data_IF_299262111527
#
_entry.id   IF_299262111527
#
_cell.length_a   1.000
_cell.length_b   1.000
_cell.length_c   1.000
_cell.angle_alpha   90.00
_cell.angle_beta   90.00
_cell.angle_gamma   90.00
#
_symmetry.space_group_name_H-M   'P 1'
#
loop_
_entity.id
_entity.type
_entity.pdbx_description
1 polymer ?
#
# COMPACT_ATOMS: atom_id res chain seq x y z
N UNK A 1 20.18 -36.67 -36.87
CA UNK A 1 19.74 -37.17 -35.12
C UNK A 1 19.05 -35.65 -34.96
N UNK A 2 18.19 -35.24 -34.37
CA UNK A 2 17.13 -34.39 -33.93
C UNK A 2 18.02 -34.22 -32.44
N UNK A 3 18.65 -32.49 -32.26
CA UNK A 3 19.04 -32.16 -30.99
C UNK A 3 17.87 -32.21 -29.98
N UNK A 4 18.27 -32.69 -28.99
CA UNK A 4 17.24 -32.72 -27.43
C UNK A 4 17.18 -31.45 -27.08
N UNK A 5 16.51 -30.57 -27.25
CA UNK A 5 15.97 -29.52 -27.01
C UNK A 5 16.85 -28.97 -25.38
N UNK A 6 17.32 -28.28 -24.87
CA UNK A 6 18.34 -27.79 -23.74
C UNK A 6 17.11 -27.65 -22.48
N UNK A 7 16.90 -27.58 -21.49
CA UNK A 7 16.30 -27.37 -20.61
C UNK A 7 16.41 -26.39 -20.22
N UNK A 8 18.10 -25.58 -20.06
CA UNK A 8 18.14 -24.33 -20.01
C UNK A 8 17.80 -23.24 -21.02
N UNK A 9 17.31 -22.07 -20.72
CA UNK A 9 17.70 -20.92 -21.23
C UNK A 9 18.61 -19.71 -20.73
N UNK A 10 19.52 -19.13 -21.65
CA UNK A 10 19.92 -17.66 -21.00
C UNK A 10 19.34 -16.89 -21.58
N UNK A 11 19.19 -15.52 -20.28
CA UNK A 11 18.29 -14.32 -20.36
C UNK A 11 19.12 -13.45 -20.17
N UNK A 12 19.07 -12.31 -21.26
CA UNK A 12 20.15 -11.16 -20.82
C UNK A 12 19.40 -10.21 -19.61
N UNK A 13 19.63 -9.88 -18.77
CA UNK A 13 18.90 -8.88 -17.52
C UNK A 13 19.38 -8.02 -17.24
N UNK A 14 18.80 -6.57 -17.16
CA UNK A 14 19.71 -5.38 -15.98
C UNK A 14 20.40 -5.32 -15.39
N UNK A 15 21.61 -5.49 -14.99
CA UNK A 15 22.13 -5.75 -13.79
C UNK A 15 22.07 -4.95 -12.56
N UNK A 16 21.16 -4.01 -12.99
CA UNK A 16 20.60 -3.31 -11.50
C UNK A 16 19.04 -4.35 -10.89
N UNK A 17 18.35 -5.16 -11.58
CA UNK A 17 17.52 -5.77 -11.39
C UNK A 17 18.05 -6.98 -10.96
N UNK A 18 19.48 -7.57 -11.18
CA UNK A 18 19.89 -8.70 -11.24
C UNK A 18 20.27 -8.38 -9.55
N UNK A 19 20.90 -7.07 -9.07
CA UNK A 19 20.92 -7.02 -8.13
C UNK A 19 20.56 -6.72 -6.83
N UNK A 20 19.02 -6.19 -7.34
CA UNK A 20 17.34 -5.92 -6.65
C UNK A 20 17.47 -7.31 -6.38
N UNK A 21 17.23 -8.31 -7.38
CA UNK A 21 17.00 -9.72 -7.03
C UNK A 21 17.37 -10.15 -5.92
N UNK A 22 18.59 -10.32 -5.76
CA UNK A 22 19.63 -11.06 -5.28
C UNK A 22 19.23 -10.45 -3.70
N UNK A 23 19.18 -8.96 -3.56
CA UNK A 23 18.77 -8.49 -2.11
C UNK A 23 18.03 -9.01 -1.37
N UNK A 24 17.14 -8.93 -2.49
CA UNK A 24 15.30 -9.47 -2.15
C UNK A 24 15.50 -10.97 -1.68
N UNK A 25 16.29 -11.83 -2.59
CA UNK A 25 16.43 -13.32 -1.68
C UNK A 25 16.94 -13.31 -0.98
N UNK A 26 18.14 -12.76 -0.48
CA UNK A 26 19.14 -12.74 0.54
C UNK A 26 18.51 -13.32 1.84
N UNK A 27 17.70 -12.73 2.42
CA UNK A 27 16.49 -13.27 3.55
C UNK A 27 16.15 -14.44 3.44
N UNK A 28 15.97 -15.33 2.45
CA UNK A 28 15.51 -16.65 2.63
C UNK A 28 16.37 -17.34 1.80
N UNK A 29 17.73 -16.83 1.52
CA UNK A 29 18.80 -17.59 1.21
C UNK A 29 18.24 -18.53 -0.61
N UNK A 30 17.51 -17.68 -1.35
CA UNK A 30 17.44 -18.07 -2.42
C UNK A 30 18.41 -17.53 -3.35
N UNK A 31 18.74 -18.06 -4.85
CA UNK A 31 19.58 -18.11 -5.31
C UNK A 31 18.20 -16.67 -6.93
N UNK A 32 18.93 -16.03 -7.62
CA UNK A 32 18.38 -15.00 -8.27
C UNK A 32 17.35 -15.84 -9.22
N UNK A 33 17.74 -16.59 -9.49
CA UNK A 33 16.60 -17.92 -10.52
C UNK A 33 15.60 -18.14 -9.72
N UNK A 34 16.07 -18.82 -8.40
CA UNK A 34 14.22 -19.28 -7.36
C UNK A 34 13.55 -17.99 -7.10
N UNK A 35 14.37 -16.85 -6.84
CA UNK A 35 13.68 -15.68 -6.79
C UNK A 35 12.72 -15.15 -8.17
N UNK A 36 13.19 -15.97 -9.27
CA UNK A 36 12.24 -15.73 -10.49
C UNK A 36 11.58 -16.42 -10.38
N UNK A 37 11.55 -17.81 -10.75
CA UNK A 37 10.43 -19.00 -10.33
C UNK A 37 9.36 -18.67 -9.29
N UNK A 38 9.99 -18.36 -7.96
CA UNK A 38 9.11 -18.13 -6.70
C UNK A 38 7.99 -16.73 -7.73
N UNK A 39 8.39 -15.48 -7.44
CA UNK A 39 7.61 -14.74 -8.50
C UNK A 39 7.08 -14.98 -9.60
N UNK A 40 7.57 -15.65 -10.55
CA UNK A 40 6.31 -16.03 -11.38
C UNK A 40 5.30 -16.96 -10.96
N UNK A 41 6.05 -18.17 -10.09
CA UNK A 41 4.45 -18.58 -9.73
C UNK A 41 3.71 -17.77 -8.41
N UNK A 42 3.78 -17.11 -8.03
CA UNK A 42 2.73 -16.30 -7.15
C UNK A 42 2.01 -15.50 -8.52
N UNK A 43 2.62 -14.79 -9.69
CA UNK A 43 1.85 -14.74 -10.41
C UNK A 43 1.12 -15.62 -11.09
N UNK A 44 1.42 -16.40 -11.47
CA UNK A 44 0.35 -17.69 -12.09
C UNK A 44 -0.76 -17.87 -11.22
N UNK A 45 -0.93 -18.50 -9.89
CA UNK A 45 -1.38 -18.30 -9.04
C UNK A 45 -2.46 -17.12 -8.73
N UNK A 46 -1.91 -16.33 -8.55
CA UNK A 46 -2.95 -14.61 -8.50
C UNK A 46 -3.45 -14.64 -9.89
N UNK A 47 -3.13 -15.07 -11.19
CA UNK A 47 -4.05 -14.77 -12.31
C UNK A 47 -4.79 -16.07 -12.39
N UNK A 48 -4.79 -16.91 -11.95
CA UNK A 48 -5.64 -18.00 -11.97
C UNK A 48 -6.66 -18.06 -10.75
N UNK A 49 -6.65 -17.22 -10.00
CA UNK A 49 -7.19 -16.58 -8.38
C UNK A 49 -7.98 -15.93 -9.44
N UNK A 50 -8.07 -15.23 -10.14
CA UNK A 50 -8.95 -14.11 -10.99
C UNK A 50 -8.24 -12.40 -10.20
N UNK A 51 -7.17 -12.81 -9.29
CA UNK A 51 -6.20 -11.04 -9.63
C UNK A 51 -5.68 -10.74 -10.51
N UNK A 52 -6.49 -9.56 -11.19
CA UNK A 52 -6.24 -8.66 -12.34
C UNK A 52 -4.79 -8.16 -12.05
N UNK A 53 -4.29 -7.40 -12.91
CA UNK A 53 -2.92 -7.04 -12.96
C UNK A 53 -3.30 -5.33 -12.28
N UNK A 54 -4.64 -4.38 -12.94
CA UNK A 54 -4.81 -3.34 -12.07
C UNK A 54 -5.74 -3.27 -10.64
N UNK A 55 -5.77 -4.15 -10.50
CA UNK A 55 -6.12 -4.50 -8.80
C UNK A 55 -4.87 -4.88 -8.08
N UNK A 56 -3.98 -5.60 -8.27
CA UNK A 56 -2.45 -5.51 -8.06
C UNK A 56 -1.81 -4.29 -8.18
N UNK A 57 -2.09 -3.75 -8.85
CA UNK A 57 -1.32 -2.26 -9.40
C UNK A 57 -1.89 -1.45 -7.91
N UNK A 58 -3.48 -1.31 -8.08
CA UNK A 58 -3.96 -0.51 -6.93
C UNK A 58 -3.89 -0.44 -5.63
N UNK A 59 -3.45 -2.23 -5.23
CA UNK A 59 -2.92 -2.68 -4.29
C UNK A 59 -1.76 -2.47 -3.53
N UNK A 60 -0.97 -2.37 -4.71
CA UNK A 60 0.78 -1.45 -4.65
C UNK A 60 0.77 0.12 -4.38
N UNK A 61 -0.07 0.46 -4.73
CA UNK A 61 -0.12 2.15 -4.71
C UNK A 61 -0.97 2.07 -3.10
N UNK A 62 -1.79 1.28 -2.63
CA UNK A 62 -2.43 1.65 -1.54
C UNK A 62 -1.49 1.67 -0.08
N UNK A 63 -0.61 0.18 -0.75
CA UNK A 63 0.40 -0.14 -0.02
C UNK A 63 1.36 0.70 0.43
N UNK A 64 1.95 1.46 -0.53
CA UNK A 64 2.79 2.92 -0.67
C UNK A 64 2.69 3.86 -0.19
N UNK A 65 1.18 3.99 -0.42
CA UNK A 65 0.14 5.37 0.62
C UNK A 65 0.72 4.84 2.41
N UNK A 66 0.42 3.91 2.75
CA UNK A 66 0.38 3.19 4.01
C UNK A 66 1.33 3.11 4.58
N UNK A 67 2.56 2.88 3.55
CA UNK A 67 4.11 2.97 4.43
C UNK A 67 4.98 4.15 3.91
N UNK A 68 4.73 5.25 3.31
CA UNK A 68 4.96 6.32 3.01
C UNK A 68 4.12 7.67 4.68
N UNK A 69 3.33 6.75 4.71
CA UNK A 69 2.89 7.83 6.26
C UNK A 69 3.89 7.04 7.38
N UNK A 70 4.09 8.45 8.12
CA UNK A 70 4.88 8.10 9.56
C UNK A 70 4.55 6.78 10.16
N UNK A 71 5.15 5.74 10.26
CA UNK A 71 4.65 4.69 11.09
C UNK A 71 4.86 4.86 12.47
N UNK A 72 5.55 6.08 13.27
CA UNK A 72 5.33 6.60 14.62
C UNK A 72 4.55 7.70 14.68
N UNK A 73 3.66 7.84 13.70
CA UNK A 73 2.55 9.30 14.64
C UNK A 73 1.37 7.80 14.93
N UNK A 74 1.51 7.62 16.45
CA UNK A 74 0.31 7.42 17.12
C UNK A 74 -0.91 8.02 16.33
N UNK A 75 -1.88 7.30 15.68
CA UNK A 75 -3.28 7.94 15.54
C UNK A 75 -3.80 8.90 16.78
N UNK A 76 -3.63 8.99 17.88
CA UNK A 76 -3.55 9.56 19.25
C UNK A 76 -2.77 10.96 18.87
N UNK A 77 -1.90 10.95 18.40
CA UNK A 77 -0.98 12.05 18.23
C UNK A 77 -1.13 12.61 17.21
N UNK A 78 -1.50 12.04 16.05
CA UNK A 78 -2.46 12.37 14.66
C UNK A 78 -3.75 13.48 15.19
N UNK A 79 -4.51 12.88 15.91
CA UNK A 79 -5.66 13.61 16.08
C UNK A 79 -5.51 15.03 16.96
N UNK A 80 -4.78 14.82 18.05
CA UNK A 80 -4.34 15.93 18.70
C UNK A 80 -3.44 16.59 17.98
N UNK A 81 -2.96 16.73 16.88
CA UNK A 81 -1.98 17.54 16.03
C UNK A 81 -3.32 18.43 15.12
N UNK A 82 -4.45 17.23 14.66
CA UNK A 82 -5.38 18.17 13.70
C UNK A 82 -6.90 18.67 14.44
N UNK A 83 -6.77 18.34 15.94
CA UNK A 83 -7.39 19.49 17.26
C UNK A 83 -6.61 20.70 17.19
N UNK A 84 -5.52 20.81 17.57
CA UNK A 84 -4.72 22.16 17.88
C UNK A 84 -4.54 22.45 16.51
N UNK A 85 -4.33 22.06 15.12
CA UNK A 85 -4.45 23.01 13.85
C UNK A 85 -6.14 23.37 13.79
N UNK A 86 -7.16 23.06 13.96
CA UNK A 86 -8.35 23.37 14.15
C UNK A 86 -8.97 24.50 14.83
N UNK A 87 -8.40 24.51 16.24
CA UNK A 87 -8.20 25.22 17.30
C UNK A 87 -7.45 26.71 16.46
N UNK A 88 -6.42 26.53 16.61
CA UNK A 88 -5.36 27.25 15.49
C UNK A 88 -6.18 28.36 15.13
N UNK A 89 -6.98 27.80 13.92
CA UNK A 89 -7.68 28.19 12.75
C UNK A 89 -8.91 28.45 12.75
N UNK A 90 -9.82 28.23 14.09
CA UNK A 90 -10.90 29.12 14.53
C UNK A 90 -11.92 27.94 13.83
N UNK A 91 -11.87 26.85 13.13
CA UNK A 91 -12.76 26.14 12.54
C UNK A 91 -13.23 25.25 13.70
N UNK A 92 -12.63 25.02 14.64
CA UNK A 92 -13.39 24.45 16.30
C UNK A 92 -14.66 24.85 16.63
N UNK A 93 -14.28 26.27 16.58
CA UNK A 93 -15.00 26.89 17.30
C UNK A 93 -16.72 27.29 16.49
N UNK A 94 -15.99 27.41 15.17
CA UNK A 94 -17.09 27.46 13.84
C UNK A 94 -17.60 25.63 13.99
N UNK A 95 -17.25 25.04 14.12
CA UNK A 95 -18.08 23.96 14.29
C UNK A 95 -19.05 23.53 15.62
N UNK A 96 -18.41 23.76 16.52
CA UNK A 96 -19.55 24.05 17.86
C UNK A 96 -20.71 24.49 17.81
N UNK A 97 -20.65 26.01 17.44
CA UNK A 97 -21.75 26.91 17.33
C UNK A 97 -22.38 26.58 15.76
N UNK A 98 -22.08 25.49 14.87
CA UNK A 98 -23.41 25.30 13.82
C UNK A 98 -23.64 24.12 14.41
N UNK A 99 -23.02 23.29 15.39
CA UNK A 99 -23.60 22.17 16.29
C UNK A 99 -25.00 22.67 16.91
N UNK A 100 -24.40 23.46 18.56
CA UNK A 100 -25.23 24.54 18.86
C UNK A 100 -26.63 25.04 18.04
N UNK A 101 -26.67 25.80 17.45
CA UNK A 101 -27.28 26.03 15.81
C UNK A 101 -28.05 24.81 15.87
N UNK A 102 -27.87 24.54 15.45
CA UNK A 102 -28.49 22.79 14.64
C UNK A 102 -29.45 21.71 16.23
N UNK A 103 -28.87 21.62 17.17
CA UNK A 103 -29.38 21.35 18.37
C UNK A 103 -30.82 22.23 18.83
N UNK A 104 -30.39 23.55 18.56
CA UNK A 104 -31.40 24.64 19.19
C UNK A 104 -32.56 24.55 18.24
N UNK A 105 -32.38 24.42 16.94
CA UNK A 105 -33.54 23.98 15.86
C UNK A 105 -34.11 22.86 16.15
N UNK A 106 -33.55 21.70 16.05
CA UNK A 106 -34.09 21.01 16.70
C UNK A 106 -34.65 20.56 17.67
N UNK A 107 -34.81 21.33 18.88
CA UNK A 107 -35.86 21.09 19.85
C UNK A 107 -36.80 22.02 19.51
N UNK A 108 -36.61 23.22 19.31
CA UNK A 108 -37.34 24.06 19.00
C UNK A 108 -38.59 22.97 17.61
N UNK A 109 -37.78 22.70 16.57
CA UNK A 109 -38.84 21.87 15.55
C UNK A 109 -39.85 20.80 17.07
N UNK A 110 -39.23 19.86 17.75
CA UNK A 110 -39.91 19.29 18.26
C UNK A 110 -41.00 19.39 19.93
N UNK A 111 -40.69 20.99 19.93
CA UNK A 111 -42.26 21.50 20.45
C UNK A 111 -43.05 22.25 20.14
#
# INVERSE_FOLDING_TARGET
MPASPSPFSSVKLPSGLVTQARQAAAPMRRSVAGQIEYWATLGCIAEASGLTVSEAREAIALYDVRQGAPADADPLDALQADFLAAESTGRLAQAVRQTVQTNRRQVVKAA
#
